data_IF_980323779265
#
_entry.id   IF_980323779265
#
_cell.length_a   1.000
_cell.length_b   1.000
_cell.length_c   1.000
_cell.angle_alpha   90.00
_cell.angle_beta   90.00
_cell.angle_gamma   90.00
#
_symmetry.space_group_name_H-M   'P 1'
#
loop_
_entity.id
_entity.type
_entity.pdbx_description
1 polymer ?
#
# COMPACT_ATOMS: atom_id res chain seq x y z
N UNK A 1 -13.27 14.23 10.18
CA UNK A 1 -12.32 14.90 10.48
C UNK A 1 -11.45 15.73 9.02
N UNK A 2 -11.36 16.91 9.32
CA UNK A 2 -10.95 17.44 8.04
C UNK A 2 -9.26 17.14 7.87
N UNK A 3 -9.08 17.56 6.42
CA UNK A 3 -7.44 16.64 6.24
C UNK A 3 -7.27 17.72 5.22
N UNK A 4 -5.50 18.00 5.11
CA UNK A 4 -4.96 19.01 4.30
C UNK A 4 -5.30 18.66 2.69
N UNK A 5 -5.04 20.02 2.16
CA UNK A 5 -5.67 19.86 0.42
C UNK A 5 -4.26 19.91 -0.59
N UNK A 6 -3.51 21.16 0.30
CA UNK A 6 -2.72 21.60 -0.81
C UNK A 6 -1.04 20.33 -0.38
N UNK A 7 -1.23 18.98 0.07
CA UNK A 7 -0.33 17.98 -0.83
C UNK A 7 0.24 17.63 -2.35
N UNK A 8 1.35 17.02 -1.81
CA UNK A 8 1.67 16.32 -3.34
C UNK A 8 1.23 15.17 -4.13
N UNK A 9 -0.13 15.12 -3.08
CA UNK A 9 -0.53 13.75 -3.37
C UNK A 9 -2.07 13.82 -3.18
N UNK A 10 -2.98 13.23 -3.47
CA UNK A 10 -4.40 13.45 -3.39
C UNK A 10 -4.56 12.95 -1.75
N UNK A 11 -5.37 13.54 -0.76
CA UNK A 11 -5.98 13.26 0.18
C UNK A 11 -6.99 13.15 0.82
N UNK A 12 -7.64 12.51 1.30
CA UNK A 12 -9.27 12.30 1.86
C UNK A 12 -9.92 12.30 3.40
N UNK A 13 -10.72 11.72 3.92
CA UNK A 13 -10.99 11.02 5.54
C UNK A 13 -12.17 10.15 4.74
N UNK A 14 -12.64 9.43 6.07
CA UNK A 14 -13.69 8.63 6.46
C UNK A 14 -15.26 9.32 6.38
N UNK A 15 -15.14 10.50 6.90
CA UNK A 15 -16.16 12.17 6.51
C UNK A 15 -16.49 11.97 4.90
N UNK A 16 -15.44 12.21 4.02
CA UNK A 16 -15.66 12.54 2.90
C UNK A 16 -15.94 11.22 2.16
N UNK A 17 -15.70 10.33 2.50
CA UNK A 17 -15.92 8.92 1.83
C UNK A 17 -17.72 8.41 1.97
N UNK A 18 -18.09 9.24 3.45
CA UNK A 18 -19.72 9.32 3.66
C UNK A 18 -19.78 8.33 4.59
N UNK A 19 -18.41 7.90 5.34
CA UNK A 19 -18.64 7.03 6.44
C UNK A 19 -19.14 7.93 8.02
N UNK A 20 -19.97 7.62 8.29
CA UNK A 20 -20.06 7.95 9.59
C UNK A 20 -19.87 7.03 10.54
N UNK A 21 -18.69 7.87 11.02
CA UNK A 21 -17.69 7.37 12.26
C UNK A 21 -17.17 8.33 12.95
N UNK A 22 -16.92 8.43 14.25
CA UNK A 22 -15.79 9.39 14.78
C UNK A 22 -14.71 8.75 15.36
N UNK A 23 -13.53 9.03 15.65
CA UNK A 23 -12.00 9.29 16.34
C UNK A 23 -12.30 7.64 17.59
N UNK A 24 -12.99 7.57 17.98
CA UNK A 24 -13.47 6.44 18.96
C UNK A 24 -14.02 4.94 18.48
N UNK A 25 -14.79 5.53 17.61
CA UNK A 25 -15.22 4.13 16.51
C UNK A 25 -14.65 3.86 16.05
N UNK A 26 -13.99 4.27 15.44
CA UNK A 26 -12.35 4.34 14.45
C UNK A 26 -11.22 3.32 15.21
N UNK A 27 -11.26 3.48 16.16
CA UNK A 27 -10.25 3.05 17.16
C UNK A 27 -10.18 1.67 17.89
N UNK A 28 -11.86 1.77 17.75
CA UNK A 28 -12.26 0.00 18.47
C UNK A 28 -12.52 -0.75 17.18
N UNK A 29 -12.26 -0.24 16.02
CA UNK A 29 -12.81 -1.41 15.08
C UNK A 29 -11.00 -1.53 14.71
N UNK A 30 -9.79 -0.36 14.83
CA UNK A 30 -8.76 -0.64 14.69
C UNK A 30 -7.83 -1.45 15.43
N UNK A 31 -8.57 -1.35 16.99
CA UNK A 31 -8.00 -2.65 17.80
C UNK A 31 -8.56 -3.97 17.79
N UNK A 32 -9.67 -3.89 17.09
CA UNK A 32 -10.40 -5.58 17.06
C UNK A 32 -9.60 -5.90 15.93
N UNK A 33 -9.45 -5.52 14.81
CA UNK A 33 -8.57 -5.97 13.45
C UNK A 33 -7.21 -5.80 13.96
N UNK A 34 -6.09 -5.28 14.22
CA UNK A 34 -5.41 -5.46 15.15
C UNK A 34 -4.97 -6.84 15.76
N UNK A 35 -5.83 -6.84 16.94
CA UNK A 35 -6.09 -8.40 17.76
C UNK A 35 -6.18 -9.55 16.90
N UNK A 36 -6.84 -9.44 15.73
CA UNK A 36 -7.63 -10.79 15.02
C UNK A 36 -6.10 -10.59 13.92
N UNK A 37 -5.67 -10.16 13.53
CA UNK A 37 -4.44 -9.73 12.38
C UNK A 37 -3.03 -10.35 13.11
N UNK A 38 -3.46 -9.99 14.33
CA UNK A 38 -2.12 -10.38 15.19
C UNK A 38 -2.19 -11.82 15.37
N UNK A 39 -2.84 -12.29 15.75
CA UNK A 39 -3.27 -13.71 15.98
C UNK A 39 -3.12 -14.48 15.03
N UNK A 40 -3.49 -14.18 13.63
CA UNK A 40 -3.44 -14.51 12.32
C UNK A 40 -2.01 -15.25 12.00
N UNK A 41 -1.06 -13.51 12.17
CA UNK A 41 0.37 -13.63 12.16
C UNK A 41 1.31 -14.56 12.82
N UNK A 42 1.08 -15.23 13.80
CA UNK A 42 1.23 -15.93 14.58
C UNK A 42 2.79 -15.85 14.45
N UNK A 43 3.75 -14.75 15.07
CA UNK A 43 4.80 -14.76 15.26
C UNK A 43 5.55 -15.33 13.92
N UNK A 44 4.97 -15.01 12.96
CA UNK A 44 5.51 -15.27 11.34
C UNK A 44 5.02 -16.21 10.58
N UNK A 45 4.96 -17.35 12.02
CA UNK A 45 4.12 -18.49 10.84
C UNK A 45 3.26 -18.63 10.07
N UNK A 46 2.48 -17.29 10.29
CA UNK A 46 1.06 -16.90 9.22
C UNK A 46 1.02 -15.85 8.26
N UNK A 47 2.20 -15.33 7.93
CA UNK A 47 2.90 -14.49 6.91
C UNK A 47 1.73 -14.86 5.58
N UNK A 48 2.01 -16.17 5.49
CA UNK A 48 1.52 -15.79 4.23
C UNK A 48 -0.30 -15.90 3.93
N UNK A 49 -0.81 -15.61 4.95
CA UNK A 49 -2.16 -15.48 5.62
C UNK A 49 -2.58 -14.56 5.52
N UNK A 50 -1.35 -13.36 6.35
CA UNK A 50 -1.34 -12.04 6.10
C UNK A 50 -1.38 -11.10 5.12
N UNK A 51 -0.57 -11.66 4.08
CA UNK A 51 0.13 -11.38 2.66
C UNK A 51 -1.36 -11.69 1.58
N UNK A 52 -2.28 -12.47 1.83
CA UNK A 52 -3.51 -13.25 1.48
C UNK A 52 -4.24 -12.31 1.50
N UNK A 53 -4.43 -11.34 2.58
CA UNK A 53 -5.16 -10.06 3.12
C UNK A 53 -4.95 -9.19 2.47
N UNK A 54 -4.08 -8.84 2.06
CA UNK A 54 -3.21 -8.01 2.18
C UNK A 54 -3.38 -7.50 0.62
N UNK A 55 -2.93 -8.01 -0.11
CA UNK A 55 -3.28 -8.33 -1.69
C UNK A 55 -4.61 -8.27 -2.06
N UNK A 56 -5.65 -9.08 -1.24
CA UNK A 56 -6.62 -8.98 -1.73
C UNK A 56 -7.69 -7.15 -1.48
N UNK A 57 -6.80 -6.73 -0.51
CA UNK A 57 -7.13 -5.03 -0.75
C UNK A 57 -6.00 -3.91 -1.18
N UNK A 58 -4.62 -4.23 -1.61
CA UNK A 58 -4.23 -3.46 -2.76
C UNK A 58 -4.46 -2.65 -3.22
N UNK A 59 -3.98 -1.27 -3.38
CA UNK A 59 -4.88 -0.49 -4.31
C UNK A 59 -3.22 -1.04 -5.51
N UNK A 60 -3.91 -0.23 -6.58
CA UNK A 60 -2.83 0.15 -7.93
C UNK A 60 -2.55 -1.31 -8.22
N UNK A 61 -2.39 -2.75 -8.12
CA UNK A 61 -2.50 -3.98 -8.64
C UNK A 61 -2.46 -3.89 -9.87
N UNK A 62 -1.43 -4.23 -10.93
CA UNK A 62 -1.87 -4.53 -11.92
C UNK A 62 -1.73 -2.93 -12.98
N UNK A 63 -1.48 -1.62 -12.25
CA UNK A 63 -1.22 -0.91 -12.67
C UNK A 63 0.55 -0.29 -12.83
N UNK A 64 0.70 0.93 -13.20
CA UNK A 64 1.77 1.38 -13.67
C UNK A 64 1.83 2.14 -12.05
N UNK A 65 3.20 2.27 -11.90
CA UNK A 65 3.79 2.56 -10.41
C UNK A 65 5.23 3.07 -10.62
N UNK A 66 6.13 3.93 -9.70
CA UNK A 66 7.28 4.76 -10.03
C UNK A 66 7.69 4.67 -8.58
N UNK A 67 8.44 3.97 -8.23
CA UNK A 67 9.16 3.99 -7.11
C UNK A 67 10.43 4.41 -6.87
N UNK A 68 10.44 5.58 -5.91
CA UNK A 68 11.92 5.56 -5.42
C UNK A 68 12.98 5.02 -4.41
N UNK A 69 14.35 4.85 -4.62
CA UNK A 69 15.33 4.04 -3.62
C UNK A 69 16.24 4.94 -3.86
N UNK A 70 16.93 5.28 -2.86
CA UNK A 70 18.13 5.98 -2.96
C UNK A 70 18.23 6.83 -3.98
N UNK A 71 17.02 7.95 -3.98
CA UNK A 71 17.47 8.78 -4.91
C UNK A 71 17.16 8.81 -6.40
N UNK A 72 17.46 7.44 -6.84
CA UNK A 72 16.94 6.91 -8.23
C UNK A 72 15.47 6.29 -8.43
N UNK A 73 14.90 6.51 -9.17
CA UNK A 73 13.38 6.00 -9.67
C UNK A 73 13.28 4.78 -10.62
N UNK A 74 12.64 3.79 -9.90
CA UNK A 74 12.46 2.66 -11.27
C UNK A 74 10.94 2.77 -11.76
N UNK A 75 10.18 2.22 -12.66
CA UNK A 75 9.08 2.35 -13.05
C UNK A 75 8.78 0.95 -13.54
N UNK A 76 7.71 1.00 -13.57
CA UNK A 76 6.87 -0.16 -14.09
C UNK A 76 5.69 -0.66 -13.48
N UNK A 77 5.27 -2.23 -13.75
CA UNK A 77 3.83 -2.19 -13.28
C UNK A 77 4.12 -2.58 -12.03
N UNK A 78 2.79 -2.54 -11.36
CA UNK A 78 3.05 -3.71 -9.91
C UNK A 78 2.34 -4.58 -10.06
N UNK A 79 3.09 -5.91 -9.85
CA UNK A 79 2.86 -7.10 -10.11
C UNK A 79 2.27 -7.77 -8.95
N UNK A 80 2.51 -8.00 -7.83
CA UNK A 80 2.56 -8.11 -6.62
C UNK A 80 3.74 -7.69 -5.34
N UNK A 81 3.33 -8.54 -4.11
CA UNK A 81 4.60 -9.02 -3.03
C UNK A 81 4.63 -10.35 -3.11
N UNK A 82 6.18 -10.11 -3.13
CA UNK A 82 6.37 -11.76 -2.96
C UNK A 82 6.33 -12.51 -1.66
N UNK A 83 6.77 -13.88 -1.22
CA UNK A 83 6.51 -14.19 -0.01
C UNK A 83 7.17 -13.82 1.38
N UNK A 84 8.34 -13.04 1.06
CA UNK A 84 8.16 -11.91 2.08
C UNK A 84 7.89 -10.27 1.98
N UNK A 85 6.99 -10.60 1.94
CA UNK A 85 6.34 -9.07 1.62
C UNK A 85 6.61 -8.28 0.75
N UNK A 86 7.97 -8.17 0.00
CA UNK A 86 8.59 -7.22 -0.85
C UNK A 86 7.75 -7.02 -1.86
N UNK A 87 7.74 -5.72 -2.47
CA UNK A 87 6.92 -5.50 -3.87
C UNK A 87 7.90 -5.49 -5.03
N UNK A 88 7.32 -6.19 -5.96
CA UNK A 88 7.95 -6.86 -7.23
C UNK A 88 6.78 -5.73 -8.14
N UNK A 89 7.91 -5.25 -8.84
CA UNK A 89 7.68 -4.45 -10.11
C UNK A 89 8.00 -5.38 -11.69
N UNK A 90 7.57 -5.36 -12.31
CA UNK A 90 7.97 -5.58 -13.79
C UNK A 90 8.62 -4.55 -14.57
N UNK A 91 9.35 -4.12 -15.13
CA UNK A 91 9.87 -3.05 -15.91
C UNK A 91 9.32 -3.33 -17.05
N UNK A 92 9.57 -1.92 -18.11
CA UNK A 92 9.34 -2.06 -19.70
C UNK A 92 9.90 -3.44 -20.43
N UNK A 93 10.95 -3.59 -20.06
CA UNK A 93 11.84 -5.07 -20.70
C UNK A 93 11.67 -6.27 -20.05
N UNK A 94 10.42 -6.17 -19.38
CA UNK A 94 9.67 -7.49 -18.66
C UNK A 94 11.18 -8.21 -17.75
N UNK A 95 11.87 -7.39 -16.89
CA UNK A 95 12.56 -7.67 -15.56
C UNK A 95 11.92 -7.19 -14.94
N UNK A 96 11.96 -8.63 -13.70
CA UNK A 96 10.96 -8.51 -12.49
C UNK A 96 12.29 -7.84 -11.63
N UNK A 97 11.80 -6.56 -10.94
CA UNK A 97 12.74 -6.18 -9.53
C UNK A 97 11.66 -6.55 -8.60
N UNK A 98 12.64 -6.63 -7.60
CA UNK A 98 11.92 -7.04 -5.82
C UNK A 98 12.51 -5.99 -5.16
N UNK A 99 12.07 -5.29 -4.34
CA UNK A 99 11.88 -4.13 -3.82
C UNK A 99 11.68 -4.13 -2.21
N UNK A 100 12.30 -4.10 -1.38
CA UNK A 100 12.09 -3.86 0.46
C UNK A 100 11.69 -2.79 0.82
N UNK A 101 12.07 -1.81 0.05
CA UNK A 101 11.46 -0.60 0.50
C UNK A 101 12.00 0.58 0.21
N UNK A 102 11.29 1.77 0.00
CA UNK A 102 11.24 2.70 -1.16
C UNK A 102 9.97 3.54 -0.50
N UNK A 103 9.83 4.55 -1.98
CA UNK A 103 8.39 5.49 -2.16
C UNK A 103 7.33 5.22 -3.16
N UNK A 104 6.50 4.86 -3.42
CA UNK A 104 5.85 4.20 -4.28
C UNK A 104 4.71 5.60 -4.48
N UNK A 105 4.89 5.87 -6.17
CA UNK A 105 3.46 6.02 -6.42
C UNK A 105 3.12 5.95 -7.50
N UNK A 106 1.58 6.00 -7.47
CA UNK A 106 0.55 5.26 -8.47
C UNK A 106 -0.02 6.29 -9.18
N UNK A 107 -0.25 5.47 -10.76
CA UNK A 107 -0.75 5.99 -12.06
C UNK A 107 -0.31 7.24 -12.31
N UNK A 108 -1.29 8.44 -12.78
CA UNK A 108 -0.61 9.51 -13.25
C UNK A 108 0.35 9.97 -12.07
N UNK A 109 0.20 9.88 -10.97
CA UNK A 109 1.37 10.47 -9.54
C UNK A 109 2.69 10.01 -10.23
N UNK A 110 2.76 9.27 -10.51
CA UNK A 110 4.03 8.51 -10.85
C UNK A 110 4.67 9.30 -11.91
N UNK A 111 3.70 9.28 -13.44
CA UNK A 111 4.27 10.16 -14.16
C UNK A 111 4.79 11.54 -13.83
N UNK A 112 3.96 12.35 -13.17
CA UNK A 112 4.12 13.53 -12.44
C UNK A 112 5.05 13.91 -11.96
N UNK A 113 5.35 13.65 -10.41
CA UNK A 113 5.85 13.61 -9.60
C UNK A 113 7.52 13.33 -9.67
N UNK A 114 8.03 13.04 -10.72
CA UNK A 114 9.54 11.91 -10.17
C UNK A 114 10.37 11.99 -11.18
#
# INVERSE_FOLDING_TARGET
VAYPEDLPYPATSLQALGANCDAEMLFLALSDAWSENFRLWDDGRGLSAIRKRWLARAAGLGGEVAVRIDGNVVRGVFETIDEDCRFVIRDDDGTVLTIAAGDVHFGAVASARL
#
